data_IF_267050939872
#
_entry.id   IF_267050939872
#
_cell.length_a   1.000
_cell.length_b   1.000
_cell.length_c   1.000
_cell.angle_alpha   90.00
_cell.angle_beta   90.00
_cell.angle_gamma   90.00
#
_symmetry.space_group_name_H-M   'P 1'
#
loop_
_entity.id
_entity.type
_entity.pdbx_description
1 polymer ?
#
# COMPACT_ATOMS: atom_id res chain seq x y z
N UNK A 1 4.51 22.62 -50.22
CA UNK A 1 4.48 21.80 -48.91
C UNK A 1 3.27 23.36 -48.28
N UNK A 2 1.87 22.65 -47.81
CA UNK A 2 0.80 23.21 -47.72
C UNK A 2 0.70 23.76 -46.36
N UNK A 3 1.10 25.00 -46.22
CA UNK A 3 0.81 25.57 -44.42
C UNK A 3 -0.46 25.04 -44.09
N UNK A 4 -1.36 24.80 -44.46
CA UNK A 4 -3.06 24.46 -43.98
C UNK A 4 -2.64 22.58 -43.51
N UNK A 5 -1.66 22.24 -44.51
CA UNK A 5 -1.54 20.40 -44.14
C UNK A 5 -0.61 20.09 -43.06
N UNK A 6 0.16 21.41 -42.58
CA UNK A 6 1.12 21.22 -41.38
C UNK A 6 0.56 21.60 -39.81
N UNK A 7 -0.45 22.87 -39.92
CA UNK A 7 -1.38 22.80 -38.61
C UNK A 7 -2.27 21.88 -38.71
N UNK A 8 -3.07 21.70 -39.66
CA UNK A 8 -4.03 19.76 -38.96
C UNK A 8 -3.20 18.75 -38.09
N UNK A 9 -1.73 18.15 -39.29
CA UNK A 9 -1.02 17.41 -39.02
C UNK A 9 -0.72 18.09 -37.37
N UNK A 10 -0.30 19.03 -37.06
CA UNK A 10 0.17 19.57 -35.33
C UNK A 10 -1.08 19.62 -34.54
N UNK A 11 -2.09 19.62 -34.74
CA UNK A 11 -3.45 19.74 -34.19
C UNK A 11 -4.06 18.19 -33.61
N UNK A 12 -3.85 17.27 -35.12
CA UNK A 12 -3.76 15.87 -34.40
C UNK A 12 -3.14 15.02 -33.68
N UNK A 13 -1.75 15.48 -33.55
CA UNK A 13 -0.66 14.76 -32.89
C UNK A 13 -0.72 15.27 -31.20
N UNK A 14 -1.18 16.72 -31.20
CA UNK A 14 -1.39 17.13 -30.25
C UNK A 14 -3.00 16.51 -29.30
N UNK A 15 -3.80 16.72 -30.08
CA UNK A 15 -5.19 15.64 -29.68
C UNK A 15 -4.77 14.26 -29.42
N UNK A 16 -4.13 13.57 -29.92
CA UNK A 16 -3.60 12.24 -29.87
C UNK A 16 -2.40 12.23 -28.22
N UNK A 17 -1.57 12.80 -28.18
CA UNK A 17 -0.98 12.89 -27.04
C UNK A 17 -1.79 13.53 -25.80
N UNK A 18 -2.75 14.70 -25.95
CA UNK A 18 -3.64 14.54 -24.64
C UNK A 18 -4.72 13.36 -24.52
N UNK A 19 -5.30 12.30 -25.23
CA UNK A 19 -5.80 11.16 -25.42
C UNK A 19 -4.95 10.01 -24.65
N UNK A 20 -4.07 10.07 -25.03
CA UNK A 20 -2.81 9.10 -24.11
C UNK A 20 -2.85 9.18 -22.87
N UNK A 21 -2.20 10.76 -22.41
CA UNK A 21 -2.49 11.41 -21.32
C UNK A 21 -3.51 11.15 -20.14
N UNK A 22 -4.32 11.17 -20.34
CA UNK A 22 -5.98 11.33 -20.25
C UNK A 22 -5.96 9.64 -20.28
N UNK A 23 -5.81 8.75 -20.86
CA UNK A 23 -6.04 7.07 -20.64
C UNK A 23 -4.86 6.88 -19.76
N UNK A 24 -3.50 7.05 -19.44
CA UNK A 24 -2.45 7.07 -18.64
C UNK A 24 -2.89 6.95 -16.85
N UNK A 25 -3.48 8.87 -17.19
CA UNK A 25 -4.16 9.38 -15.93
C UNK A 25 -5.56 8.56 -15.08
N UNK A 26 -6.16 8.09 -16.02
CA UNK A 26 -7.22 7.42 -15.67
C UNK A 26 -7.04 5.78 -15.24
N UNK A 27 -6.30 5.35 -15.96
CA UNK A 27 -5.95 4.05 -15.91
C UNK A 27 -4.96 3.98 -14.05
N UNK A 28 -4.17 4.94 -13.55
CA UNK A 28 -3.42 5.24 -12.65
C UNK A 28 -4.82 5.05 -11.36
N UNK A 29 -5.87 5.83 -12.00
CA UNK A 29 -6.58 6.29 -11.40
C UNK A 29 -7.53 4.94 -10.98
N UNK A 30 -8.03 4.04 -12.18
CA UNK A 30 -8.63 2.80 -11.31
C UNK A 30 -7.86 1.98 -11.31
N UNK A 31 -6.68 1.94 -11.41
CA UNK A 31 -6.09 1.26 -10.06
C UNK A 31 -6.10 1.18 -8.89
N UNK A 32 -5.72 2.55 -8.50
CA UNK A 32 -5.90 3.33 -7.32
C UNK A 32 -7.10 2.84 -6.88
N UNK A 33 -8.46 3.17 -7.36
CA UNK A 33 -9.87 3.02 -6.85
C UNK A 33 -9.61 1.22 -6.60
N UNK A 34 -9.15 0.83 -7.29
CA UNK A 34 -9.32 -1.13 -7.34
C UNK A 34 -8.29 -1.45 -5.72
N UNK A 35 -7.35 -0.82 -5.58
CA UNK A 35 -6.54 -1.30 -4.58
C UNK A 35 -7.43 -0.51 -3.36
N UNK A 36 -7.61 0.62 -3.39
CA UNK A 36 -8.76 0.94 -2.37
C UNK A 36 -10.15 0.27 -2.28
N UNK A 37 -10.82 0.10 -2.89
CA UNK A 37 -11.78 -1.27 -2.94
C UNK A 37 -11.17 -2.64 -2.26
N UNK A 38 -9.94 -3.09 -2.62
CA UNK A 38 -9.91 -4.22 -1.91
C UNK A 38 -9.41 -4.21 -0.11
N UNK A 39 -8.57 -3.21 -0.25
CA UNK A 39 -8.05 -2.94 1.33
C UNK A 39 -9.50 -2.71 2.10
N UNK A 40 -10.79 -1.87 1.49
CA UNK A 40 -11.91 -1.79 2.66
C UNK A 40 -12.50 -3.03 2.82
N UNK A 41 -12.37 -4.10 1.53
CA UNK A 41 -13.22 -5.30 1.67
C UNK A 41 -12.32 -6.24 2.78
N UNK A 42 -10.78 -6.27 2.38
CA UNK A 42 -10.27 -7.29 3.48
C UNK A 42 -10.23 -6.17 4.99
N UNK A 43 -10.12 -4.83 5.24
CA UNK A 43 -10.61 -5.01 6.52
C UNK A 43 -12.10 -4.57 7.25
N UNK A 44 -12.89 -4.96 6.54
CA UNK A 44 -14.21 -5.30 6.88
C UNK A 44 -14.10 -6.60 6.90
N UNK A 45 -13.58 -7.75 6.27
CA UNK A 45 -13.74 -8.90 6.67
C UNK A 45 -12.68 -9.09 8.17
N UNK A 46 -11.52 -8.37 7.89
CA UNK A 46 -11.35 -8.16 9.30
C UNK A 46 -11.67 -8.07 10.82
N UNK A 47 -12.69 -7.07 10.75
CA UNK A 47 -13.54 -6.57 11.61
C UNK A 47 -14.81 -8.25 11.98
N UNK A 48 -14.58 -8.78 11.37
CA UNK A 48 -15.83 -9.54 11.64
C UNK A 48 -14.77 -11.49 11.49
N UNK A 49 -13.48 -10.98 11.57
CA UNK A 49 -12.68 -12.51 12.06
C UNK A 49 -13.00 -12.72 13.46
N UNK A 50 -13.36 -13.51 13.44
CA UNK A 50 -13.33 -14.44 15.10
C UNK A 50 -12.04 -14.76 15.91
N UNK A 51 -11.26 -14.99 15.34
CA UNK A 51 -9.64 -14.90 15.62
C UNK A 51 -9.38 -13.79 16.46
N UNK A 52 -9.97 -12.66 16.19
CA UNK A 52 -9.04 -11.35 16.67
C UNK A 52 -10.06 -11.15 17.78
N UNK A 53 -10.79 -11.59 18.48
CA UNK A 53 -11.78 -11.49 18.95
C UNK A 53 -11.34 -12.13 20.57
N UNK A 54 -10.06 -12.14 21.00
CA UNK A 54 -9.56 -12.61 21.53
C UNK A 54 -9.75 -12.45 23.07
N UNK A 55 -10.47 -12.46 23.53
CA UNK A 55 -11.46 -11.96 25.59
C UNK A 55 -9.68 -12.33 26.58
N UNK A 56 -9.00 -12.62 25.96
CA UNK A 56 -8.05 -12.74 27.19
C UNK A 56 -7.51 -11.44 27.45
N UNK A 57 -7.52 -11.03 28.55
CA UNK A 57 -6.67 -9.59 29.08
C UNK A 57 -5.14 -9.40 28.72
N UNK A 58 -5.36 -8.07 28.08
CA UNK A 58 -4.53 -8.05 27.39
C UNK A 58 -3.08 -8.18 27.72
N UNK A 59 -2.41 -9.31 28.20
CA UNK A 59 -0.99 -9.18 28.52
C UNK A 59 -0.10 -8.61 27.76
N UNK A 60 0.41 -7.29 27.89
CA UNK A 60 1.00 -6.46 27.53
C UNK A 60 0.44 -6.01 25.54
N UNK A 61 -0.41 -4.86 25.64
CA UNK A 61 -0.75 -3.95 24.36
C UNK A 61 0.63 -3.77 23.93
N UNK A 62 1.06 -4.90 22.94
CA UNK A 62 2.47 -4.43 22.11
C UNK A 62 2.38 -2.95 21.56
N UNK A 63 2.43 -1.59 21.64
CA UNK A 63 2.55 -0.52 21.47
C UNK A 63 2.59 -0.75 19.61
N UNK A 64 2.21 0.29 19.24
CA UNK A 64 2.58 0.27 17.85
C UNK A 64 4.43 0.76 17.70
N UNK A 65 4.59 1.34 18.63
CA UNK A 65 5.86 1.67 18.86
C UNK A 65 7.01 0.47 19.10
N UNK A 66 6.68 0.05 19.88
CA UNK A 66 7.05 -1.69 19.69
C UNK A 66 7.48 -1.85 18.32
N UNK A 67 6.25 -2.65 18.10
CA UNK A 67 6.48 -2.95 16.76
C UNK A 67 7.59 -2.07 15.46
N UNK A 68 7.34 -0.73 15.46
CA UNK A 68 7.76 -0.22 14.59
C UNK A 68 9.62 -0.29 15.18
N UNK A 69 9.97 -0.31 16.27
CA UNK A 69 11.80 -0.79 16.86
C UNK A 69 11.74 -2.35 16.68
N UNK A 70 10.81 -3.74 16.32
CA UNK A 70 11.27 -5.15 16.08
C UNK A 70 11.26 -4.65 14.75
N UNK A 71 10.62 -4.33 13.94
CA UNK A 71 10.86 -4.36 12.58
C UNK A 71 12.39 -3.28 11.77
N UNK A 72 12.71 -2.72 12.92
CA UNK A 72 13.59 -1.80 12.13
C UNK A 72 13.23 -0.32 11.78
N UNK A 73 11.93 -0.57 11.24
CA UNK A 73 11.18 0.13 10.50
C UNK A 73 12.05 1.65 10.13
N UNK A 74 12.21 2.18 8.97
CA UNK A 74 12.54 3.41 8.78
C UNK A 74 11.36 4.42 9.10
N UNK A 75 11.43 5.30 9.47
CA UNK A 75 10.01 6.42 9.73
C UNK A 75 10.55 7.16 8.36
N UNK A 76 9.47 6.67 7.28
CA UNK A 76 9.81 7.83 6.30
C UNK A 76 9.34 8.89 6.01
N UNK A 77 10.02 9.85 6.33
CA UNK A 77 9.77 11.23 6.12
C UNK A 77 9.41 11.88 4.42
N UNK A 78 8.25 12.07 4.08
CA UNK A 78 7.84 12.18 3.12
C UNK A 78 8.36 13.52 2.39
N UNK A 79 9.25 13.93 1.42
CA UNK A 79 10.02 15.10 1.02
C UNK A 79 9.05 15.85 0.37
N UNK A 80 8.79 16.76 0.59
CA UNK A 80 7.88 17.79 -0.51
C UNK A 80 8.16 18.99 -0.80
N UNK A 81 8.43 19.29 -1.71
CA UNK A 81 8.77 20.67 -2.79
C UNK A 81 8.48 21.83 -2.53
N UNK A 82 9.21 22.25 -1.57
CA UNK A 82 9.55 23.86 -1.05
C UNK A 82 9.26 24.93 -2.29
N UNK A 83 8.50 25.15 -3.00
CA UNK A 83 8.52 26.52 -4.23
C UNK A 83 9.40 27.40 -3.69
N UNK A 84 9.35 27.64 -2.51
CA UNK A 84 9.96 29.43 -2.06
C UNK A 84 11.49 28.63 -2.37
N UNK A 85 11.63 27.44 -1.66
CA UNK A 85 13.48 27.18 -1.67
C UNK A 85 13.85 26.48 -2.96
N UNK A 86 12.86 26.20 -3.82
CA UNK A 86 13.54 24.89 -5.26
C UNK A 86 13.68 23.74 -4.90
N UNK A 87 13.17 23.54 -3.92
CA UNK A 87 14.03 22.18 -3.25
C UNK A 87 13.13 21.54 -2.38
N UNK A 88 13.31 20.10 -2.81
CA UNK A 88 12.58 19.13 -1.75
C UNK A 88 13.09 18.98 0.14
N UNK A 89 12.22 19.27 0.54
CA UNK A 89 12.59 19.47 1.82
C UNK A 89 11.42 18.55 3.27
N UNK A 90 12.16 17.82 4.17
CA UNK A 90 11.29 17.00 4.53
C UNK A 90 9.65 17.67 4.93
N UNK A 91 8.75 16.89 5.00
CA UNK A 91 7.36 17.54 5.41
C UNK A 91 7.90 17.53 6.97
N UNK A 92 7.16 18.34 7.57
CA UNK A 92 7.15 18.68 9.17
C UNK A 92 5.84 17.95 9.48
N UNK A 93 4.85 17.38 8.35
CA UNK A 93 3.27 17.20 8.30
C UNK A 93 3.58 15.30 8.90
N UNK A 94 3.75 15.01 9.54
CA UNK A 94 3.68 14.08 10.13
C UNK A 94 3.99 12.45 9.62
N UNK A 95 4.85 12.09 9.71
CA UNK A 95 5.37 10.41 9.72
C UNK A 95 4.28 9.56 9.37
N UNK A 96 4.74 9.10 8.20
CA UNK A 96 3.57 8.22 7.13
C UNK A 96 4.51 6.40 7.59
N UNK A 97 3.24 5.78 8.55
CA UNK A 97 3.53 4.43 8.41
C UNK A 97 3.31 3.48 7.23
N UNK A 98 3.85 3.16 6.13
CA UNK A 98 3.33 1.91 5.39
C UNK A 98 3.00 0.77 5.96
N UNK A 99 1.47 0.68 6.35
CA UNK A 99 0.99 -0.35 6.87
C UNK A 99 1.88 -1.63 6.62
N UNK A 100 1.75 -1.83 5.10
CA UNK A 100 2.14 -3.01 3.82
C UNK A 100 3.36 -2.88 4.52
N UNK A 101 4.44 -2.26 3.76
CA UNK A 101 5.55 -2.43 4.28
C UNK A 101 6.51 -3.10 6.03
N UNK A 102 5.63 -2.52 6.83
CA UNK A 102 5.45 -2.77 7.82
C UNK A 102 5.52 -4.15 8.81
N UNK A 103 3.88 -4.68 8.27
CA UNK A 103 3.62 -5.88 8.12
C UNK A 103 4.14 -7.41 7.69
N UNK A 104 4.96 -7.11 6.45
CA UNK A 104 5.65 -7.39 5.40
C UNK A 104 6.95 -7.90 6.55
N UNK A 105 7.58 -6.58 6.66
CA UNK A 105 8.94 -7.00 7.45
C UNK A 105 8.20 -7.74 8.82
N UNK A 106 7.07 -7.78 9.44
CA UNK A 106 7.09 -8.33 11.02
C UNK A 106 6.60 -9.90 10.37
N UNK A 107 5.64 -9.77 9.59
CA UNK A 107 5.69 -11.78 8.77
C UNK A 107 7.39 -11.96 8.51
N UNK A 108 8.61 -11.51 7.72
CA UNK A 108 9.55 -12.07 7.64
C UNK A 108 10.31 -12.27 9.25
N UNK A 109 10.32 -11.64 9.99
CA UNK A 109 10.97 -11.65 11.23
C UNK A 109 10.31 -12.31 12.15
N UNK A 110 9.38 -13.04 11.57
CA UNK A 110 8.48 -14.22 12.51
C UNK A 110 9.22 -15.60 11.41
N UNK A 111 9.64 -15.37 10.30
CA UNK A 111 10.34 -16.54 9.50
C UNK A 111 9.36 -16.74 8.49
N UNK A 112 8.68 -16.22 8.43
CA UNK A 112 7.14 -16.24 7.14
C UNK A 112 7.78 -15.53 5.82
N UNK A 113 7.66 -16.21 5.12
CA UNK A 113 8.77 -15.03 3.70
C UNK A 113 7.04 -15.17 2.76
N UNK A 114 6.24 -14.33 3.60
CA UNK A 114 5.22 -13.70 2.33
C UNK A 114 4.82 -12.53 2.90
N UNK A 115 4.28 -11.69 1.84
CA UNK A 115 4.00 -10.40 1.92
C UNK A 115 2.51 -10.16 2.85
N UNK A 116 2.23 -8.66 2.85
CA UNK A 116 0.94 -7.85 3.08
C UNK A 116 -0.15 -8.21 2.03
N UNK A 117 0.37 -8.24 0.77
CA UNK A 117 -0.51 -8.84 -0.48
C UNK A 117 -1.04 -9.95 -0.16
N UNK A 118 -0.11 -10.96 0.04
CA UNK A 118 -0.35 -12.43 0.59
C UNK A 118 -1.41 -12.67 1.12
N UNK A 119 -0.96 -12.09 2.39
CA UNK A 119 -2.07 -12.16 3.27
C UNK A 119 -3.14 -11.89 3.19
N UNK A 120 -3.28 -10.51 2.72
CA UNK A 120 -4.81 -10.17 2.43
C UNK A 120 -5.66 -10.73 1.32
N UNK A 121 -4.95 -11.37 0.24
CA UNK A 121 -5.19 -12.15 -0.79
C UNK A 121 -6.04 -13.34 -0.16
N UNK A 122 -5.10 -14.06 0.94
CA UNK A 122 -5.72 -15.44 1.69
C UNK A 122 -7.00 -14.89 2.48
N UNK A 123 -7.12 -13.76 2.86
CA UNK A 123 -8.07 -13.30 3.88
C UNK A 123 -9.50 -12.96 3.01
N UNK A 124 -9.07 -12.36 2.07
CA UNK A 124 -10.08 -11.99 0.88
C UNK A 124 -10.52 -13.47 0.14
N UNK A 125 -9.84 -14.66 0.18
CA UNK A 125 -10.08 -15.97 -0.39
C UNK A 125 -10.80 -16.45 0.75
N UNK A 126 -11.32 -16.30 1.71
CA UNK A 126 -12.25 -16.55 3.03
C UNK A 126 -11.67 -17.47 3.90
N UNK A 127 -10.27 -17.55 4.27
CA UNK A 127 -9.15 -17.33 5.42
C UNK A 127 -9.21 -16.41 6.18
N UNK A 128 -8.82 -16.88 7.81
CA UNK A 128 -8.78 -16.17 9.14
C UNK A 128 -7.02 -15.73 8.98
N UNK A 129 -6.84 -14.72 9.39
CA UNK A 129 -5.14 -14.62 9.87
C UNK A 129 -4.85 -15.55 10.71
N UNK A 130 -5.23 -16.45 11.76
CA UNK A 130 -4.53 -17.48 12.59
C UNK A 130 -4.35 -19.00 11.54
N UNK A 131 -5.44 -18.89 10.73
CA UNK A 131 -4.99 -20.08 9.60
C UNK A 131 -3.43 -19.63 8.82
N UNK A 132 -3.40 -18.73 8.07
CA UNK A 132 -2.87 -17.80 7.45
C UNK A 132 -1.25 -17.85 8.30
N UNK A 133 -1.49 -17.65 9.53
CA UNK A 133 -0.13 -17.86 10.05
C UNK A 133 0.03 -19.13 10.68
N UNK A 134 -0.49 -20.24 10.92
CA UNK A 134 -0.39 -21.87 10.61
C UNK A 134 0.00 -22.22 9.81
N UNK A 135 -0.52 -22.03 8.54
CA UNK A 135 0.12 -22.48 7.28
C UNK A 135 1.44 -21.90 6.73
N UNK A 136 1.75 -21.07 7.22
CA UNK A 136 3.35 -20.25 7.16
C UNK A 136 4.18 -20.31 7.76
N UNK A 137 3.52 -20.78 9.59
CA UNK A 137 4.52 -20.72 10.24
C UNK A 137 5.54 -21.45 10.19
N UNK A 138 7.14 -21.10 10.40
CA UNK A 138 8.21 -22.17 10.40
C UNK A 138 7.90 -23.29 10.84
N UNK A 139 8.37 -24.35 10.14
CA UNK A 139 8.42 -25.56 10.96
C UNK A 139 9.17 -25.29 11.77
N UNK A 140 9.11 -25.89 13.15
CA UNK A 140 9.89 -26.20 14.18
C UNK A 140 10.76 -27.63 13.97
N UNK A 141 11.53 -28.07 12.89
CA UNK A 141 12.07 -29.24 13.21
C UNK A 141 13.21 -28.94 14.11
#
# INVERSE_FOLDING_TARGET
>A
MNQQQLAKMNTYNIATEQIDQISDSFQVMMRRKQRTLKVKEFLKRLSTDPSLDRNEAPTATNSISEWLNKTEYPIRQEMVFDYSKKRFVPSENKPRIDLADLMTRLLHKQGIECTFEDMMNFVLGGGTIEEFMNVHAPQKN
#
